data_IF_346599627204
#
_entry.id   IF_346599627204
#
_cell.length_a   1.000
_cell.length_b   1.000
_cell.length_c   1.000
_cell.angle_alpha   90.00
_cell.angle_beta   90.00
_cell.angle_gamma   90.00
#
_symmetry.space_group_name_H-M   'P 1'
#
loop_
_entity.id
_entity.type
_entity.pdbx_description
1 polymer ?
#
# COMPACT_ATOMS: atom_id res chain seq x y z
N UNK A 1 3.52 -16.12 -22.62
CA UNK A 1 4.98 -15.89 -21.74
C UNK A 1 4.52 -15.46 -20.47
N UNK A 2 5.01 -15.56 -19.20
CA UNK A 2 4.28 -15.37 -18.03
C UNK A 2 4.49 -13.94 -17.87
N UNK A 3 4.96 -13.31 -18.38
CA UNK A 3 5.44 -11.66 -18.62
C UNK A 3 3.71 -10.75 -19.33
N UNK A 4 3.46 -12.11 -20.47
CA UNK A 4 1.92 -11.19 -20.97
C UNK A 4 1.09 -12.23 -20.09
N UNK A 5 0.78 -13.07 -19.73
CA UNK A 5 -0.18 -13.25 -18.86
C UNK A 5 -0.62 -12.35 -17.37
N UNK A 6 0.78 -11.84 -16.95
CA UNK A 6 0.38 -10.87 -15.91
C UNK A 6 -0.08 -9.50 -16.63
N UNK A 7 0.40 -9.00 -17.47
CA UNK A 7 -0.21 -7.69 -18.06
C UNK A 7 -1.95 -7.71 -18.63
N UNK A 8 -1.87 -8.62 -19.18
CA UNK A 8 -3.62 -9.25 -19.22
C UNK A 8 -4.24 -9.77 -18.14
N UNK A 9 -3.98 -10.15 -17.28
CA UNK A 9 -4.41 -10.27 -15.71
C UNK A 9 -4.69 -8.80 -15.32
N UNK A 10 -3.61 -7.86 -15.36
CA UNK A 10 -3.59 -6.34 -14.76
C UNK A 10 -4.46 -5.93 -15.23
N UNK A 11 -4.67 -5.90 -16.62
CA UNK A 11 -5.49 -4.99 -17.92
C UNK A 11 -7.26 -5.81 -17.88
N UNK A 12 -7.52 -6.83 -17.34
CA UNK A 12 -8.67 -7.53 -16.60
C UNK A 12 -8.85 -7.10 -15.34
N UNK A 13 -7.99 -6.60 -14.06
CA UNK A 13 -8.41 -6.14 -13.53
C UNK A 13 -8.67 -4.81 -13.12
N UNK A 14 -8.18 -3.81 -13.50
CA UNK A 14 -8.51 -2.43 -14.25
C UNK A 14 -9.47 -2.53 -14.65
N UNK A 15 -10.09 -3.05 -15.98
CA UNK A 15 -11.61 -2.66 -16.82
C UNK A 15 -12.57 -3.05 -15.81
N UNK A 16 -12.53 -4.39 -14.66
CA UNK A 16 -13.33 -4.40 -13.68
C UNK A 16 -13.55 -3.33 -12.61
N UNK A 17 -12.57 -2.25 -12.57
CA UNK A 17 -12.55 -0.79 -11.94
C UNK A 17 -11.67 -1.04 -10.69
N UNK A 18 -11.27 -2.02 -10.46
CA UNK A 18 -10.06 -2.34 -9.19
C UNK A 18 -8.69 -1.09 -9.83
N UNK A 19 -8.15 -0.45 -8.85
CA UNK A 19 -6.96 0.60 -8.79
C UNK A 19 -5.30 -0.55 -9.16
N UNK A 20 -5.48 -1.51 -8.82
CA UNK A 20 -4.69 -2.33 -8.80
C UNK A 20 -3.21 -2.35 -9.44
N UNK A 21 -2.97 -1.18 -8.17
CA UNK A 21 -1.61 -0.65 -8.45
C UNK A 21 -0.63 -1.04 -7.28
N UNK A 22 -0.26 -1.61 -6.15
CA UNK A 22 0.31 -2.38 -5.61
C UNK A 22 0.47 -3.92 -6.22
N UNK A 23 -0.48 -4.84 -6.36
CA UNK A 23 -0.47 -5.98 -6.91
C UNK A 23 0.04 -6.20 -8.87
N UNK A 24 -0.35 -5.18 -9.39
CA UNK A 24 0.51 -5.30 -10.32
C UNK A 24 2.10 -5.06 -10.37
N UNK A 25 2.70 -4.19 -9.31
CA UNK A 25 3.54 -4.30 -9.21
C UNK A 25 4.29 -5.34 -8.64
N UNK A 26 3.64 -6.13 -7.27
CA UNK A 26 4.19 -7.53 -7.40
C UNK A 26 4.34 -8.35 -7.86
N UNK A 27 3.37 -8.77 -9.06
CA UNK A 27 2.93 -9.71 -10.00
C UNK A 27 4.06 -9.58 -11.03
N UNK A 28 4.28 -8.18 -11.62
CA UNK A 28 5.45 -8.02 -12.60
C UNK A 28 6.86 -8.27 -11.85
N UNK A 29 7.00 -8.00 -10.77
CA UNK A 29 8.58 -8.72 -9.78
C UNK A 29 8.11 -10.17 -9.51
N UNK A 30 7.39 -10.62 -9.44
CA UNK A 30 7.13 -12.14 -9.76
C UNK A 30 7.36 -12.76 -11.00
N UNK A 31 6.64 -11.96 -11.93
CA UNK A 31 7.30 -12.67 -13.14
C UNK A 31 8.37 -12.28 -14.17
N UNK A 32 8.80 -11.26 -13.12
CA UNK A 32 10.33 -11.12 -13.67
C UNK A 32 11.50 -12.28 -12.77
N UNK A 33 10.58 -12.54 -11.80
CA UNK A 33 11.68 -13.54 -10.94
C UNK A 33 12.08 -14.71 -11.56
N UNK A 34 10.63 -14.87 -12.03
CA UNK A 34 10.35 -16.79 -12.92
C UNK A 34 10.86 -16.94 -14.00
N UNK A 35 10.72 -15.39 -14.44
CA UNK A 35 11.08 -15.96 -16.35
C UNK A 35 12.94 -15.98 -16.43
N UNK A 36 13.10 -14.86 -15.48
CA UNK A 36 15.06 -14.95 -15.20
C UNK A 36 15.19 -16.72 -14.97
N UNK A 37 14.52 -16.83 -14.02
CA UNK A 37 14.87 -18.53 -13.96
C UNK A 37 14.60 -19.65 -14.87
N UNK A 38 13.97 -19.49 -16.03
CA UNK A 38 13.25 -19.86 -17.22
C UNK A 38 12.11 -20.55 -16.75
N UNK A 39 11.27 -20.26 -15.97
CA UNK A 39 10.15 -20.71 -16.27
C UNK A 39 8.72 -20.20 -16.67
N UNK A 40 8.32 -21.04 -17.37
CA UNK A 40 7.21 -20.64 -18.39
C UNK A 40 5.98 -20.53 -17.95
N UNK A 41 5.54 -21.13 -16.79
CA UNK A 41 4.76 -21.35 -15.81
C UNK A 41 4.64 -20.93 -14.43
N UNK A 42 3.49 -20.41 -13.56
CA UNK A 42 3.64 -20.78 -12.10
C UNK A 42 3.82 -22.06 -11.36
N UNK A 43 5.16 -21.80 -10.61
CA UNK A 43 5.89 -23.51 -10.06
C UNK A 43 5.69 -22.80 -8.47
N UNK A 44 5.11 -23.29 -8.01
CA UNK A 44 4.55 -23.90 -6.44
C UNK A 44 6.07 -23.04 -5.57
N UNK A 45 7.07 -24.15 -5.83
CA UNK A 45 8.22 -23.23 -5.17
C UNK A 45 8.88 -22.53 -5.63
N UNK A 46 8.71 -21.84 -6.99
CA UNK A 46 8.75 -20.32 -7.40
C UNK A 46 8.60 -19.52 -6.74
N UNK A 47 7.23 -19.29 -6.48
CA UNK A 47 6.56 -18.53 -5.69
C UNK A 47 7.22 -18.32 -4.22
N UNK A 48 7.20 -19.81 -3.18
CA UNK A 48 8.42 -19.77 -2.03
C UNK A 48 9.45 -18.86 -2.30
N UNK A 49 10.06 -19.21 -3.03
CA UNK A 49 11.14 -18.82 -3.13
C UNK A 49 11.70 -17.36 -3.48
N UNK A 50 10.77 -16.85 -4.13
CA UNK A 50 10.74 -15.06 -4.58
C UNK A 50 10.08 -14.66 -3.11
N UNK A 51 8.94 -15.29 -2.43
CA UNK A 51 8.44 -14.84 -1.16
C UNK A 51 9.62 -14.59 -0.05
N UNK A 52 10.52 -15.73 0.05
CA UNK A 52 11.09 -15.58 0.65
C UNK A 52 12.41 -14.49 0.54
N UNK A 53 12.34 -13.68 -0.46
CA UNK A 53 13.56 -13.07 -0.46
C UNK A 53 12.92 -11.27 0.73
N UNK A 54 12.06 -11.53 1.21
CA UNK A 54 11.21 -10.66 1.58
C UNK A 54 11.37 -11.21 3.12
N UNK A 55 12.16 -10.18 3.91
CA UNK A 55 12.36 -10.34 5.90
C UNK A 55 10.98 -10.49 6.10
N UNK A 56 10.06 -9.71 6.25
CA UNK A 56 9.00 -9.64 6.91
C UNK A 56 8.17 -10.53 6.37
N UNK A 57 7.80 -11.30 7.29
CA UNK A 57 6.54 -12.39 7.61
C UNK A 57 5.35 -11.89 7.16
N UNK A 58 4.68 -10.86 7.23
CA UNK A 58 3.86 -10.07 7.01
C UNK A 58 3.19 -9.77 5.46
N UNK A 59 4.50 -9.27 5.11
CA UNK A 59 4.88 -8.96 3.50
C UNK A 59 4.71 -10.03 2.67
N UNK A 60 5.30 -11.37 3.20
CA UNK A 60 5.64 -12.29 2.82
C UNK A 60 4.40 -12.92 2.05
N UNK A 61 3.76 -13.09 3.48
CA UNK A 61 1.95 -13.60 3.17
C UNK A 61 1.27 -12.90 2.22
N UNK A 62 1.55 -11.47 2.08
CA UNK A 62 0.31 -10.65 0.99
C UNK A 62 0.98 -11.24 0.26
N UNK A 63 2.91 -11.22 -0.73
CA UNK A 63 3.21 -11.11 -1.87
C UNK A 63 2.70 -12.68 -2.20
N UNK A 64 2.65 -14.07 -1.57
CA UNK A 64 2.40 -14.78 -1.96
C UNK A 64 0.62 -14.94 -2.01
N UNK A 65 -0.20 -14.56 -1.23
CA UNK A 65 -1.51 -14.31 -1.24
C UNK A 65 -1.69 -13.95 -3.14
N UNK A 66 -0.93 -12.68 -3.04
CA UNK A 66 -1.39 -12.04 -4.61
C UNK A 66 -1.07 -12.57 -5.98
N UNK A 67 0.42 -13.34 -5.87
CA UNK A 67 0.73 -14.62 -6.57
C UNK A 67 -0.63 -15.76 -7.05
N UNK A 68 -0.99 -16.19 -5.52
CA UNK A 68 -1.99 -17.54 -5.40
C UNK A 68 -2.87 -16.79 -6.29
N UNK A 69 -4.22 -15.56 -6.17
CA UNK A 69 -4.91 -15.19 -6.60
C UNK A 69 -4.40 -15.02 -8.61
N UNK A 70 -3.32 -14.61 -8.97
CA UNK A 70 -3.21 -14.96 -10.09
C UNK A 70 -3.13 -16.01 -10.82
N UNK A 71 -2.56 -16.86 -9.73
CA UNK A 71 -2.22 -18.56 -9.83
C UNK A 71 -3.36 -19.07 -10.26
N UNK A 72 -4.72 -18.81 -9.46
CA UNK A 72 -6.36 -19.53 -9.92
C UNK A 72 -6.84 -19.01 -11.10
N UNK A 73 -6.17 -17.76 -11.62
CA UNK A 73 -6.80 -17.11 -12.97
C UNK A 73 -5.92 -18.01 -13.74
N UNK A 74 -4.83 -18.04 -13.81
CA UNK A 74 -4.03 -18.58 -14.63
C UNK A 74 -4.52 -20.19 -15.01
N UNK A 75 -4.52 -21.09 -13.76
CA UNK A 75 -4.98 -22.52 -13.68
C UNK A 75 -6.15 -23.02 -14.20
N UNK A 76 -6.71 -22.46 -13.94
CA UNK A 76 -8.48 -21.80 -14.83
C UNK A 76 -8.22 -22.13 -16.83
N UNK A 77 -7.39 -21.56 -17.13
CA UNK A 77 -6.95 -21.18 -18.51
C UNK A 77 -5.56 -22.44 -18.91
N UNK A 78 -5.21 -22.60 -17.95
CA UNK A 78 -3.85 -23.69 -18.05
C UNK A 78 -3.51 -24.75 -16.80
N UNK A 79 -4.17 -25.86 -16.92
CA UNK A 79 -3.58 -26.06 -15.61
C UNK A 79 -2.17 -26.64 -15.52
N UNK A 80 -1.06 -26.04 -16.21
CA UNK A 80 0.53 -26.22 -15.91
C UNK A 80 0.72 -25.11 -14.85
N UNK A 81 -0.24 -24.45 -14.66
CA UNK A 81 0.32 -23.30 -13.39
C UNK A 81 -0.79 -23.51 -11.96
N UNK A 82 0.65 -23.97 -11.18
CA UNK A 82 0.12 -24.50 -9.91
C UNK A 82 0.25 -23.26 -8.91
N UNK A 83 -1.20 -23.73 -8.43
CA UNK A 83 -1.70 -22.78 -7.10
C UNK A 83 -1.08 -23.18 -5.95
N UNK A 84 -0.49 -22.27 -5.72
CA UNK A 84 -0.14 -22.30 -4.09
C UNK A 84 -1.03 -22.50 -2.43
N UNK A 85 -0.95 -23.61 -2.11
CA UNK A 85 -1.77 -23.57 -0.72
C UNK A 85 -2.23 -23.03 -0.14
N UNK A 86 -3.39 -22.33 0.54
CA UNK A 86 -3.52 -21.29 1.22
C UNK A 86 -3.07 -21.20 2.11
N UNK A 87 -2.38 -22.21 3.02
CA UNK A 87 -1.79 -22.86 4.51
C UNK A 87 -0.09 -22.47 3.99
N UNK A 88 0.54 -22.33 2.88
CA UNK A 88 1.88 -22.28 2.83
C UNK A 88 2.65 -21.10 3.21
N UNK A 89 1.92 -20.22 3.90
CA UNK A 89 2.70 -19.44 5.53
C UNK A 89 2.04 -18.93 6.28
N UNK A 90 1.41 -19.86 6.66
CA UNK A 90 0.55 -19.97 8.11
C UNK A 90 1.45 -19.77 9.31
N UNK A 91 2.39 -20.15 9.09
CA UNK A 91 3.21 -20.36 10.60
C UNK A 91 3.51 -19.47 11.09
N UNK A 92 3.43 -17.96 10.01
CA UNK A 92 3.95 -16.59 10.85
C UNK A 92 3.04 -16.48 11.47
N UNK A 93 3.30 -15.97 13.00
CA UNK A 93 2.21 -15.59 13.98
C UNK A 93 2.27 -14.28 13.88
N UNK A 94 1.51 -13.64 13.28
CA UNK A 94 1.55 -12.04 13.01
C UNK A 94 1.16 -11.51 14.24
N UNK A 95 1.88 -10.99 15.31
CA UNK A 95 2.63 -10.21 15.88
C UNK A 95 1.66 -9.13 15.68
N UNK A 96 0.36 -8.32 16.23
CA UNK A 96 -0.10 -6.82 16.39
C UNK A 96 0.50 -6.01 17.17
N UNK A 97 1.86 -5.55 16.99
CA UNK A 97 2.00 -4.23 17.74
C UNK A 97 0.80 -3.32 18.04
N UNK A 98 1.17 -3.19 19.11
CA UNK A 98 -0.14 -1.81 20.15
C UNK A 98 0.14 -0.65 18.68
N UNK A 99 -0.47 0.50 18.54
CA UNK A 99 -0.29 1.94 18.00
C UNK A 99 0.21 2.48 19.15
N UNK A 100 1.16 3.21 18.79
CA UNK A 100 1.87 4.02 19.73
C UNK A 100 0.61 5.19 19.67
N UNK A 101 0.48 5.77 20.76
CA UNK A 101 -0.45 6.56 21.44
C UNK A 101 0.52 7.93 21.44
N UNK A 102 0.20 8.89 20.84
CA UNK A 102 0.82 10.22 20.94
C UNK A 102 0.63 11.06 22.32
N UNK A 103 1.11 11.38 23.29
CA UNK A 103 1.27 12.41 24.18
C UNK A 103 1.25 13.87 24.18
N UNK A 104 0.45 14.82 24.41
CA UNK A 104 0.69 15.91 24.69
C UNK A 104 2.43 16.25 24.24
N UNK A 105 3.11 15.74 25.05
CA UNK A 105 5.00 16.24 25.18
C UNK A 105 5.27 15.77 23.80
N UNK A 106 4.87 14.39 23.23
CA UNK A 106 5.25 13.66 21.84
C UNK A 106 5.04 15.11 20.68
N UNK A 107 3.92 15.32 20.66
CA UNK A 107 3.56 16.75 19.68
C UNK A 107 4.07 17.40 19.87
N UNK A 108 4.42 18.12 21.43
CA UNK A 108 5.28 19.40 21.19
C UNK A 108 6.48 19.19 20.67
N UNK A 109 6.95 17.98 21.05
CA UNK A 109 8.55 17.64 20.62
C UNK A 109 8.18 17.37 18.94
N UNK A 110 7.53 16.76 18.51
CA UNK A 110 7.49 16.67 17.29
C UNK A 110 7.06 18.28 16.92
N UNK A 111 6.65 19.27 16.41
CA UNK A 111 6.28 20.19 16.71
C UNK A 111 7.57 21.34 16.79
N UNK A 112 8.43 21.10 17.74
CA UNK A 112 9.60 21.59 17.70
C UNK A 112 10.94 20.96 16.72
N UNK A 113 10.86 19.96 16.62
CA UNK A 113 11.51 19.33 15.78
C UNK A 113 10.97 19.57 13.85
N UNK A 114 10.14 19.64 14.09
CA UNK A 114 9.47 20.09 12.50
C UNK A 114 9.74 21.76 12.39
N UNK A 115 10.04 22.24 13.63
CA UNK A 115 10.37 24.11 13.48
C UNK A 115 11.91 24.14 13.46
N UNK A 116 13.08 22.74 13.37
CA UNK A 116 14.34 23.44 13.75
C UNK A 116 15.11 22.77 11.90
N UNK A 117 13.97 22.02 11.24
CA UNK A 117 14.24 21.43 10.43
C UNK A 117 15.14 22.06 8.94
N UNK A 118 15.89 22.19 8.71
CA UNK A 118 16.21 23.14 7.30
C UNK A 118 15.09 22.30 6.38
N UNK A 119 15.52 24.02 5.42
CA UNK A 119 14.02 23.59 4.87
C UNK A 119 15.06 22.98 3.46
N UNK A 120 14.13 22.09 2.90
CA UNK A 120 14.78 20.51 2.03
C UNK A 120 13.48 20.78 0.77
N UNK A 121 14.86 21.49 -0.24
CA UNK A 121 13.00 21.60 -1.39
C UNK A 121 12.33 22.18 -0.93
N UNK A 122 11.23 21.42 -1.62
CA UNK A 122 9.51 21.78 -1.17
C UNK A 122 9.45 21.83 0.19
N UNK A 123 9.87 21.10 1.18
CA UNK A 123 9.24 21.15 2.29
C UNK A 123 10.19 22.20 3.35
N UNK A 124 9.08 23.10 3.78
CA UNK A 124 9.48 24.68 4.56
C UNK A 124 9.24 23.63 6.11
N UNK A 125 9.71 23.84 7.29
CA UNK A 125 9.80 23.99 8.41
C UNK A 125 8.09 24.09 8.76
N UNK A 126 7.47 25.56 8.99
CA UNK A 126 5.96 25.95 8.23
C UNK A 126 5.38 25.11 8.16
N UNK A 127 5.55 24.50 6.44
CA UNK A 127 4.42 23.57 6.16
C UNK A 127 4.56 22.28 6.75
N UNK A 128 5.50 21.73 7.70
CA UNK A 128 5.92 20.29 8.45
C UNK A 128 4.80 20.81 9.47
N UNK A 129 5.18 21.33 10.09
CA UNK A 129 4.51 22.19 11.41
C UNK A 129 2.95 22.06 11.40
N UNK A 130 2.49 23.01 10.00
CA UNK A 130 0.80 22.85 9.57
C UNK A 130 0.53 21.65 9.55
N UNK A 131 1.23 20.81 8.58
CA UNK A 131 0.88 19.04 8.33
C UNK A 131 0.30 18.88 9.72
N UNK A 132 1.66 18.68 10.69
CA UNK A 132 1.70 17.50 11.69
C UNK A 132 0.25 18.54 12.90
N UNK A 133 0.12 20.05 12.61
CA UNK A 133 -0.73 20.66 13.16
C UNK A 133 -2.47 19.81 13.03
N UNK A 134 -2.27 19.99 11.89
CA UNK A 134 -3.42 19.34 11.16
C UNK A 134 -3.87 17.94 11.24
N UNK A 135 -3.22 17.31 11.27
CA UNK A 135 -3.25 15.66 11.19
C UNK A 135 -3.62 15.54 12.81
N UNK A 136 -3.10 16.21 13.67
CA UNK A 136 -3.62 16.04 15.49
C UNK A 136 -4.74 16.49 15.73
N UNK A 137 -4.90 17.94 15.13
CA UNK A 137 -6.43 18.69 15.27
C UNK A 137 -7.68 17.94 14.45
N UNK A 138 -7.50 17.22 13.48
CA UNK A 138 -8.70 17.03 12.72
C UNK A 138 -8.12 14.89 12.74
N UNK A 139 -7.75 14.35 13.26
CA UNK A 139 -7.09 12.88 12.78
C UNK A 139 -7.23 12.68 11.44
N UNK A 140 -6.92 13.70 10.11
CA UNK A 140 -6.89 13.36 8.99
C UNK A 140 -5.73 12.14 8.39
N UNK A 141 -6.23 11.45 8.12
CA UNK A 141 -4.89 10.29 7.40
C UNK A 141 -4.00 11.67 6.32
N UNK A 142 -2.85 10.93 6.52
CA UNK A 142 -1.66 11.94 5.86
C UNK A 142 -1.90 12.04 4.01
N UNK A 143 -2.42 10.79 3.22
CA UNK A 143 -2.74 11.34 2.40
C UNK A 143 -4.12 12.21 1.77
N UNK A 144 -5.22 12.10 3.26
CA UNK A 144 -6.20 12.88 2.87
C UNK A 144 -5.44 14.54 3.18
N UNK A 145 -4.87 15.01 3.79
CA UNK A 145 -4.18 16.23 3.82
C UNK A 145 -2.81 16.90 2.84
N UNK A 146 -2.85 15.79 2.12
CA UNK A 146 -1.66 16.22 1.41
C UNK A 146 -2.03 16.12 0.02
N UNK A 147 -3.68 16.31 -0.35
CA UNK A 147 -4.45 16.56 -1.52
C UNK A 147 -5.71 17.39 -0.89
N UNK A 148 -5.42 18.24 0.02
CA UNK A 148 -6.06 19.42 0.18
C UNK A 148 -5.66 20.50 -0.59
N UNK A 149 -6.81 21.29 -0.57
CA UNK A 149 -6.82 22.45 -2.11
C UNK A 149 -7.14 23.63 -1.08
N UNK A 150 -6.50 25.01 -1.40
CA UNK A 150 -7.29 25.99 -0.94
C UNK A 150 -8.44 26.12 -0.88
N UNK A 151 -9.57 25.20 -1.87
CA UNK A 151 -10.93 25.95 -2.26
C UNK A 151 -12.04 25.17 -1.78
N UNK A 152 -10.72 24.02 -0.95
CA UNK A 152 -11.63 22.65 0.47
C UNK A 152 -11.34 23.11 1.51
N UNK A 153 -10.77 24.44 1.97
CA UNK A 153 -10.49 24.77 3.23
C UNK A 153 -11.79 26.09 3.62
N UNK A 154 -12.57 26.37 4.30
CA UNK A 154 -13.53 27.12 4.87
C UNK A 154 -13.59 28.31 6.39
N UNK A 155 -13.98 29.10 6.36
CA UNK A 155 -13.42 29.36 8.13
C UNK A 155 -14.24 28.50 8.66
N UNK A 156 -14.97 27.65 9.00
CA UNK A 156 -15.48 26.86 9.63
C UNK A 156 -15.38 25.26 9.59
N UNK A 157 -15.25 24.77 8.41
CA UNK A 157 -14.76 23.42 7.78
C UNK A 157 -13.89 22.95 6.89
N UNK A 158 -13.26 22.07 6.94
CA UNK A 158 -12.56 21.11 5.63
C UNK A 158 -13.10 20.51 5.05
N UNK A 159 -13.66 20.06 3.58
CA UNK A 159 -13.88 19.69 2.91
C UNK A 159 -12.89 18.36 2.35
N UNK A 160 -13.20 17.24 2.44
CA UNK A 160 -12.39 15.97 2.18
C UNK A 160 -12.69 15.52 1.26
N UNK A 161 -12.23 15.72 0.52
CA UNK A 161 -13.05 14.62 -0.99
C UNK A 161 -12.11 13.55 -1.18
N UNK A 162 -13.05 12.83 -1.75
CA UNK A 162 -12.67 11.51 -2.89
C UNK A 162 -11.46 10.48 -1.43
N UNK A 163 -11.94 10.00 -0.17
CA UNK A 163 -11.64 9.51 0.99
C UNK A 163 -11.54 7.60 0.57
N UNK A 164 -11.17 7.10 1.21
CA UNK A 164 -10.88 5.63 1.32
C UNK A 164 -12.57 5.25 1.02
N UNK A 165 -12.95 4.42 -0.16
CA UNK A 165 -13.43 4.20 -0.72
C UNK A 165 -14.94 5.68 -1.44
N UNK A 166 -14.14 6.39 -2.00
CA UNK A 166 -14.27 7.20 -2.93
C UNK A 166 -15.56 8.69 -2.38
N UNK A 167 -15.54 8.36 -0.87
CA UNK A 167 -16.40 8.81 0.16
C UNK A 167 -15.62 10.27 0.29
N UNK A 168 -16.38 11.39 0.21
CA UNK A 168 -16.43 12.93 0.61
C UNK A 168 -16.73 13.02 1.90
N UNK A 169 -16.24 14.22 2.92
CA UNK A 169 -17.56 14.57 3.87
C UNK A 169 -16.34 15.87 4.73
N UNK A 170 -16.80 16.43 5.33
CA UNK A 170 -16.76 17.55 5.99
C UNK A 170 -15.94 17.63 7.27
N UNK A 171 -15.25 18.16 8.08
CA UNK A 171 -14.42 18.29 9.49
C UNK A 171 -14.64 19.83 10.03
N UNK A 172 -15.49 19.91 11.15
CA UNK A 172 -15.38 21.22 11.19
C UNK A 172 -14.35 21.71 12.07
N UNK A 173 -14.19 23.08 11.86
CA UNK A 173 -12.85 24.32 12.41
C UNK A 173 -13.57 24.34 13.64
N UNK A 174 -13.27 24.56 15.01
CA UNK A 174 -13.35 25.21 16.37
C UNK A 174 -12.09 25.93 16.61
#
# INVERSE_FOLDING_TARGET
MLTQAVEHYISLQRSLGYKFDDQAHSLRQFAEYAVARGDSFIRFERVLAWGALTLSAPRRRTLVARVRQFAKAMHAEDTRHEVPPIDCERHAKIVRTPPYIYTSDDIDRLMQSARQMPTTGWITPETLMTLVGLLVSTGLRISEALVLECRDVSIDSLLIRKSKHGKSRLIPLH
#
